data_IF_676361433402
#
_entry.id   IF_676361433402
#
_cell.length_a   1.000
_cell.length_b   1.000
_cell.length_c   1.000
_cell.angle_alpha   90.00
_cell.angle_beta   90.00
_cell.angle_gamma   90.00
#
_symmetry.space_group_name_H-M   'P 1'
#
loop_
_entity.id
_entity.type
_entity.pdbx_description
1 polymer ?
#
# COMPACT_ATOMS: atom_id res chain seq x y z
N UNK A 1 6.64 24.35 -59.20
CA UNK A 1 5.47 24.32 -58.27
C UNK A 1 6.14 23.47 -56.75
N UNK A 2 7.06 24.68 -55.88
CA UNK A 2 7.25 23.88 -54.46
C UNK A 2 6.30 23.98 -53.67
N UNK A 3 5.64 22.81 -53.37
CA UNK A 3 4.70 22.66 -52.57
C UNK A 3 5.12 22.56 -51.10
N UNK A 4 5.25 23.80 -50.77
CA UNK A 4 5.45 24.71 -49.17
C UNK A 4 4.38 23.92 -48.21
N UNK A 5 4.83 22.83 -47.73
CA UNK A 5 4.21 22.03 -46.17
C UNK A 5 4.24 23.19 -45.43
N UNK A 6 3.61 23.93 -45.38
CA UNK A 6 3.94 24.65 -44.13
C UNK A 6 3.38 23.94 -42.84
N UNK A 7 4.13 23.59 -41.86
CA UNK A 7 4.18 22.50 -40.72
C UNK A 7 2.79 23.34 -39.92
N UNK A 8 1.92 22.50 -39.35
CA UNK A 8 0.61 22.68 -38.61
C UNK A 8 0.95 23.26 -37.78
N UNK A 9 0.07 24.51 -37.62
CA UNK A 9 0.13 25.52 -36.29
C UNK A 9 0.39 25.08 -34.99
N UNK A 10 1.36 24.42 -34.59
CA UNK A 10 1.32 24.33 -33.24
C UNK A 10 0.91 25.53 -32.47
N UNK A 11 -0.18 25.18 -31.12
CA UNK A 11 -0.37 25.88 -29.89
C UNK A 11 0.91 25.82 -29.24
N UNK A 12 1.83 26.74 -29.18
CA UNK A 12 3.02 26.66 -28.43
C UNK A 12 2.89 26.54 -26.95
N UNK A 13 1.81 27.35 -26.47
CA UNK A 13 1.87 27.26 -24.94
C UNK A 13 1.05 26.34 -24.85
N UNK A 14 0.05 25.24 -25.57
CA UNK A 14 -0.85 24.23 -25.39
C UNK A 14 0.25 23.19 -25.05
N UNK A 15 1.17 23.29 -26.11
CA UNK A 15 2.31 22.09 -26.37
C UNK A 15 3.27 22.29 -24.89
N UNK A 16 3.35 23.37 -24.11
CA UNK A 16 4.28 23.77 -23.45
C UNK A 16 3.67 23.28 -21.88
N UNK A 17 2.44 23.49 -21.78
CA UNK A 17 1.78 23.00 -20.73
C UNK A 17 1.46 21.52 -20.63
N UNK A 18 1.53 20.74 -21.86
CA UNK A 18 1.49 19.38 -22.01
C UNK A 18 2.86 18.81 -21.52
N UNK A 19 3.83 19.13 -22.02
CA UNK A 19 5.38 18.86 -21.43
C UNK A 19 5.63 19.62 -20.07
N UNK A 20 5.03 20.48 -19.45
CA UNK A 20 5.44 20.95 -18.04
C UNK A 20 4.27 19.15 -17.25
N UNK A 21 3.24 19.10 -17.97
CA UNK A 21 2.45 17.99 -17.24
C UNK A 21 2.89 17.33 -17.28
N UNK A 22 3.66 16.78 -18.19
CA UNK A 22 4.59 15.24 -18.57
C UNK A 22 5.20 14.91 -17.75
N UNK A 23 6.50 16.48 -17.20
CA UNK A 23 7.39 16.37 -16.31
C UNK A 23 7.05 16.03 -14.90
N UNK A 24 5.98 16.66 -14.76
CA UNK A 24 5.37 16.40 -13.29
C UNK A 24 4.84 15.04 -12.75
N UNK A 25 4.45 14.74 -14.13
CA UNK A 25 3.74 13.03 -13.83
C UNK A 25 4.71 12.18 -13.73
N UNK A 26 5.75 12.30 -14.31
CA UNK A 26 6.59 11.31 -14.08
C UNK A 26 7.56 11.38 -13.12
N UNK A 27 7.71 12.67 -12.78
CA UNK A 27 7.95 12.91 -11.21
C UNK A 27 7.34 12.36 -10.37
N UNK A 28 6.05 12.50 -10.03
CA UNK A 28 5.37 11.72 -9.40
C UNK A 28 5.66 10.23 -9.05
N UNK A 29 5.99 9.73 -10.75
CA UNK A 29 5.52 8.29 -10.54
C UNK A 29 7.34 8.35 -10.67
N UNK A 30 8.46 8.76 -10.27
CA UNK A 30 9.52 8.28 -9.50
C UNK A 30 8.99 8.35 -8.19
N UNK A 31 8.58 8.96 -7.50
CA UNK A 31 8.68 9.59 -6.45
C UNK A 31 7.89 8.12 -5.70
N UNK A 32 6.62 8.16 -6.74
CA UNK A 32 5.99 6.78 -5.91
C UNK A 32 6.77 5.53 -5.80
N UNK A 33 7.37 5.19 -6.83
CA UNK A 33 8.36 4.26 -7.01
C UNK A 33 9.13 3.79 -5.59
N UNK A 34 10.16 5.20 -5.79
CA UNK A 34 11.29 5.75 -4.55
C UNK A 34 10.46 5.52 -3.25
N UNK A 35 9.20 5.91 -3.24
CA UNK A 35 8.45 5.71 -2.08
C UNK A 35 7.65 4.25 -1.74
N UNK A 36 7.62 3.47 -2.52
CA UNK A 36 7.58 2.27 -2.96
C UNK A 36 5.81 2.21 -2.38
N UNK A 37 5.00 3.25 -2.88
CA UNK A 37 3.58 3.05 -3.05
C UNK A 37 3.05 2.49 -4.48
N UNK A 38 4.08 2.14 -5.47
CA UNK A 38 4.17 1.83 -6.44
C UNK A 38 4.91 0.47 -6.53
N UNK A 39 4.76 -0.60 -7.20
CA UNK A 39 6.32 -1.26 -7.56
C UNK A 39 6.98 -1.24 -8.90
N UNK A 40 8.20 -1.37 -8.94
CA UNK A 40 8.77 -1.24 -10.46
C UNK A 40 8.31 -1.57 -11.03
N UNK A 41 7.35 -3.18 -11.17
CA UNK A 41 7.13 -3.93 -11.74
C UNK A 41 5.88 -3.27 -12.63
N UNK A 42 4.75 -2.31 -11.78
CA UNK A 42 3.78 -1.92 -12.01
C UNK A 42 4.29 -0.43 -13.31
N UNK A 43 5.37 0.09 -12.61
CA UNK A 43 5.30 1.32 -13.21
C UNK A 43 5.83 0.54 -15.34
N UNK A 44 7.17 0.07 -15.07
CA UNK A 44 7.16 -0.75 -16.19
C UNK A 44 6.08 -0.82 -17.23
N UNK A 45 5.07 -1.92 -16.51
CA UNK A 45 4.01 -2.37 -17.26
C UNK A 45 2.93 -1.33 -17.53
N UNK A 46 2.47 -0.13 -16.99
CA UNK A 46 2.15 0.86 -16.85
C UNK A 46 2.98 1.51 -18.71
N UNK A 47 4.35 1.87 -18.73
CA UNK A 47 5.06 2.24 -19.73
C UNK A 47 4.76 1.44 -20.55
N UNK A 48 4.96 0.21 -20.35
CA UNK A 48 4.66 -0.62 -22.16
C UNK A 48 3.25 -0.78 -22.10
N UNK A 49 2.23 -0.31 -21.32
CA UNK A 49 0.69 -0.68 -22.07
C UNK A 49 0.48 0.80 -22.68
N UNK A 50 1.08 1.23 -22.27
CA UNK A 50 1.05 3.24 -22.74
C UNK A 50 2.08 3.43 -23.82
N UNK A 51 3.06 3.62 -24.26
CA UNK A 51 4.50 3.89 -24.66
C UNK A 51 4.70 5.31 -25.21
N UNK A 52 3.51 5.65 -25.12
CA UNK A 52 3.38 7.32 -25.22
C UNK A 52 2.81 7.95 -24.16
N UNK A 53 2.62 7.53 -23.06
CA UNK A 53 2.36 7.79 -21.81
C UNK A 53 3.80 8.64 -21.31
N UNK A 54 3.72 9.58 -20.32
CA UNK A 54 4.65 9.86 -19.52
C UNK A 54 5.73 9.05 -18.67
N UNK A 55 5.08 7.46 -17.88
CA UNK A 55 5.96 6.48 -17.76
C UNK A 55 6.15 6.22 -19.35
N UNK A 56 5.78 5.51 -20.16
CA UNK A 56 6.26 5.30 -21.48
C UNK A 56 7.79 6.17 -22.07
N UNK A 57 7.29 7.56 -22.10
CA UNK A 57 8.38 8.37 -22.01
C UNK A 57 9.25 8.27 -20.75
N UNK A 58 9.16 7.50 -19.58
CA UNK A 58 10.55 7.56 -19.13
C UNK A 58 12.01 7.35 -19.45
N UNK A 59 13.35 7.75 -19.44
CA UNK A 59 14.06 7.04 -19.47
C UNK A 59 14.51 5.68 -18.74
N UNK A 60 15.29 4.85 -19.32
CA UNK A 60 15.73 3.61 -18.26
C UNK A 60 16.79 4.33 -16.99
N UNK A 61 17.61 4.63 -17.20
CA UNK A 61 18.26 5.42 -16.21
C UNK A 61 17.48 6.38 -15.29
N UNK A 62 16.73 7.34 -15.57
CA UNK A 62 16.18 7.99 -14.90
C UNK A 62 15.11 6.48 -13.90
N UNK A 63 14.70 5.22 -14.60
CA UNK A 63 13.74 4.64 -13.69
C UNK A 63 14.86 3.87 -12.74
N UNK A 64 15.81 3.41 -13.28
CA UNK A 64 16.56 2.78 -12.17
C UNK A 64 16.98 3.33 -11.24
N UNK A 65 17.30 4.86 -11.06
CA UNK A 65 17.71 5.69 -10.24
C UNK A 65 16.35 6.30 -9.15
N UNK A 66 15.33 5.18 -9.74
CA UNK A 66 14.09 6.09 -8.78
C UNK A 66 14.31 4.72 -8.10
N UNK A 67 14.72 3.64 -8.27
CA UNK A 67 14.41 2.62 -7.56
C UNK A 67 14.89 2.37 -6.25
N UNK A 68 14.69 1.84 -5.44
CA UNK A 68 15.47 1.92 -3.63
C UNK A 68 17.08 1.36 -3.58
N UNK A 69 17.65 1.41 -3.21
CA UNK A 69 18.93 0.98 -3.29
C UNK A 69 19.87 1.15 -4.43
N UNK A 70 19.32 2.26 -5.67
CA UNK A 70 20.08 1.77 -6.94
C UNK A 70 20.62 3.61 -7.45
N UNK A 71 22.02 3.72 -6.79
CA UNK A 71 22.51 4.72 -7.64
C UNK A 71 23.09 4.36 -8.75
N UNK A 72 23.69 5.75 -9.18
CA UNK A 72 24.64 5.58 -10.65
C UNK A 72 25.13 5.02 -10.90
N UNK A 73 26.01 4.25 -9.73
CA UNK A 73 27.05 3.23 -10.18
C UNK A 73 26.21 2.04 -10.64
N UNK A 74 25.28 1.87 -9.67
CA UNK A 74 24.81 0.15 -9.83
C UNK A 74 23.93 0.52 -11.22
N UNK A 75 23.26 1.83 -11.32
CA UNK A 75 22.51 1.45 -12.60
C UNK A 75 23.17 1.56 -13.61
N UNK A 76 24.77 1.92 -13.99
CA UNK A 76 25.41 1.65 -15.40
C UNK A 76 25.63 -0.03 -15.29
N UNK A 77 26.00 -0.83 -14.04
CA UNK A 77 25.95 -1.88 -14.15
C UNK A 77 25.08 -2.87 -14.72
N UNK A 78 23.70 -2.65 -14.12
CA UNK A 78 22.84 -3.39 -14.26
C UNK A 78 22.19 -2.73 -15.96
N UNK A 79 22.46 -1.63 -16.43
CA UNK A 79 22.06 -1.15 -18.25
C UNK A 79 23.04 -2.31 -18.97
N UNK A 80 24.39 -2.30 -18.35
CA UNK A 80 25.45 -3.17 -18.82
C UNK A 80 24.72 -4.63 -18.97
N UNK A 81 24.39 -5.34 -17.93
CA UNK A 81 24.15 -6.47 -17.50
C UNK A 81 22.91 -6.95 -18.72
N UNK A 82 21.94 -6.17 -18.64
CA UNK A 82 20.56 -6.19 -19.23
C UNK A 82 21.16 -5.78 -20.86
N UNK A 83 22.08 -5.10 -21.26
CA UNK A 83 22.31 -4.61 -22.52
C UNK A 83 21.45 -3.65 -23.20
N UNK A 84 21.02 -2.78 -22.24
CA UNK A 84 20.15 -1.59 -22.30
C UNK A 84 20.87 -0.12 -22.91
N UNK A 85 21.28 0.38 -23.47
CA UNK A 85 22.13 1.16 -23.94
C UNK A 85 20.54 2.78 -22.99
N UNK A 86 21.68 3.36 -22.25
CA UNK A 86 21.35 4.37 -21.45
C UNK A 86 19.98 5.74 -21.83
N UNK A 87 20.20 5.58 -23.28
CA UNK A 87 19.00 6.61 -23.86
C UNK A 87 18.03 6.32 -23.97
N UNK A 88 17.55 4.49 -24.00
CA UNK A 88 16.38 4.27 -23.93
C UNK A 88 15.22 4.70 -23.46
N UNK A 89 14.18 4.97 -23.51
CA UNK A 89 12.90 4.59 -22.96
C UNK A 89 12.56 3.25 -21.81
N UNK A 90 11.19 3.20 -21.45
CA UNK A 90 10.59 2.01 -21.05
C UNK A 90 9.90 1.76 -22.05
N UNK A 91 8.87 2.61 -22.88
CA UNK A 91 8.28 2.04 -23.82
C UNK A 91 8.56 1.76 -25.01
N UNK A 92 9.97 2.63 -25.30
CA UNK A 92 11.12 2.05 -26.42
C UNK A 92 11.90 0.78 -26.11
N UNK A 93 11.87 -0.42 -25.13
CA UNK A 93 12.38 -1.26 -24.62
C UNK A 93 12.25 -2.05 -25.96
N UNK A 94 12.98 -2.71 -26.71
CA UNK A 94 12.66 -3.91 -27.69
C UNK A 94 12.36 -5.25 -26.67
N UNK A 95 11.66 -6.36 -27.47
CA UNK A 95 11.06 -7.72 -26.47
C UNK A 95 11.99 -8.60 -25.70
N UNK A 96 13.03 -8.38 -26.15
CA UNK A 96 14.68 -9.16 -25.15
C UNK A 96 15.07 -8.38 -23.81
N UNK A 97 14.85 -6.69 -24.32
CA UNK A 97 15.17 -5.91 -23.21
C UNK A 97 14.10 -6.05 -21.81
N UNK A 98 13.04 -5.87 -22.41
CA UNK A 98 11.65 -6.06 -21.67
C UNK A 98 11.44 -7.35 -20.62
N UNK A 99 12.03 -8.33 -21.29
CA UNK A 99 12.26 -10.07 -20.46
C UNK A 99 13.22 -9.88 -19.85
N UNK A 100 14.48 -9.13 -19.86
CA UNK A 100 15.54 -9.23 -19.36
C UNK A 100 15.12 -8.00 -17.98
N UNK A 101 14.58 -6.98 -18.43
CA UNK A 101 14.59 -6.03 -17.18
C UNK A 101 13.55 -6.43 -16.26
N UNK A 102 12.02 -7.04 -16.60
CA UNK A 102 11.03 -8.14 -15.73
C UNK A 102 11.87 -8.95 -15.13
N UNK A 103 12.31 -9.83 -15.95
CA UNK A 103 13.34 -10.88 -14.59
C UNK A 103 14.19 -10.41 -13.74
N UNK A 104 15.08 -9.00 -14.11
CA UNK A 104 16.02 -8.36 -13.12
C UNK A 104 14.95 -7.94 -11.95
N UNK A 105 13.62 -7.35 -12.51
CA UNK A 105 13.54 -6.45 -11.69
C UNK A 105 12.51 -7.28 -10.44
N UNK A 106 12.14 -8.99 -10.61
CA UNK A 106 11.41 -9.94 -10.05
C UNK A 106 12.28 -10.30 -9.34
N UNK A 107 13.58 -11.07 -9.76
CA UNK A 107 14.60 -11.29 -8.92
C UNK A 107 15.26 -10.27 -7.85
N UNK A 108 14.89 -8.91 -7.87
CA UNK A 108 14.93 -7.55 -6.79
C UNK A 108 14.28 -7.37 -5.97
N UNK A 109 13.03 -7.27 -6.69
CA UNK A 109 11.50 -6.87 -5.57
C UNK A 109 10.89 -7.93 -6.41
N UNK A 110 11.03 -9.19 -5.20
CA UNK A 110 9.87 -10.26 -5.79
C UNK A 110 8.40 -9.68 -5.49
N UNK A 111 7.78 -10.08 -6.36
CA UNK A 111 6.28 -10.21 -6.13
C UNK A 111 5.53 -10.74 -5.01
N UNK A 112 4.88 -9.90 -4.51
CA UNK A 112 4.18 -10.63 -3.51
C UNK A 112 3.23 -12.03 -3.96
N UNK A 113 3.76 -13.05 -2.67
CA UNK A 113 3.42 -14.40 -3.42
C UNK A 113 2.28 -14.90 -2.41
N UNK A 114 0.92 -15.24 -2.60
CA UNK A 114 -0.07 -15.66 -2.22
C UNK A 114 0.27 -16.52 -1.55
N UNK A 115 0.26 -17.13 -0.11
CA UNK A 115 0.57 -18.38 0.41
C UNK A 115 -0.56 -19.56 0.13
N UNK A 116 -0.09 -20.56 0.11
CA UNK A 116 -0.58 -22.01 -0.01
C UNK A 116 -1.84 -22.02 1.14
N UNK A 117 -2.97 -21.99 0.92
CA UNK A 117 -4.00 -21.85 1.81
C UNK A 117 -4.97 -21.10 1.78
N UNK A 118 -6.43 -21.20 1.66
CA UNK A 118 -7.34 -20.29 1.81
C UNK A 118 -7.45 -20.01 3.40
N UNK A 119 -7.30 -18.94 4.13
CA UNK A 119 -8.04 -18.70 5.91
C UNK A 119 -8.89 -17.75 5.58
N UNK A 120 -10.01 -18.25 6.45
CA UNK A 120 -11.32 -16.69 6.53
C UNK A 120 -11.02 -15.71 7.57
N UNK A 121 -9.58 -16.22 7.96
CA UNK A 121 -9.29 -14.90 8.92
C UNK A 121 -8.33 -14.20 8.03
N UNK A 122 -8.90 -12.87 7.78
CA UNK A 122 -7.97 -11.56 7.00
C UNK A 122 -7.67 -10.84 7.48
N UNK A 123 -6.45 -10.29 7.32
CA UNK A 123 -5.80 -8.30 8.11
C UNK A 123 -5.42 -7.87 7.18
N UNK A 124 -5.73 -6.83 7.46
CA UNK A 124 -5.91 -5.01 6.59
C UNK A 124 -5.09 -5.14 7.46
N UNK A 125 -3.69 -4.32 7.02
CA UNK A 125 -3.14 -3.31 7.81
C UNK A 125 -2.11 -2.57 6.42
N UNK A 126 -1.81 -1.37 6.74
CA UNK A 126 -1.72 -0.48 5.67
C UNK A 126 -0.73 0.81 6.69
N UNK A 127 -0.30 2.13 5.85
CA UNK A 127 -0.02 3.03 6.27
C UNK A 127 -0.85 3.99 6.77
N UNK A 128 -0.10 4.42 8.28
CA UNK A 128 -1.00 5.68 8.76
C UNK A 128 -2.06 6.58 7.39
N UNK A 129 -2.93 6.84 8.20
CA UNK A 129 -3.80 7.43 6.89
C UNK A 129 -3.94 7.45 5.38
N UNK A 130 -4.09 5.75 5.64
CA UNK A 130 -4.24 5.13 4.15
C UNK A 130 -5.98 5.20 3.84
N UNK A 131 -6.20 5.06 5.24
CA UNK A 131 -8.17 5.18 5.14
C UNK A 131 -8.40 3.37 5.20
N UNK A 132 -7.63 2.72 5.97
CA UNK A 132 -8.05 1.56 6.56
C UNK A 132 -9.72 1.13 7.14
N UNK A 133 -9.87 2.23 8.43
CA UNK A 133 -10.78 2.16 8.80
C UNK A 133 -12.22 2.20 7.88
N UNK A 134 -11.85 3.21 7.32
CA UNK A 134 -12.83 3.68 6.35
C UNK A 134 -13.77 2.74 5.53
N UNK A 135 -12.43 1.72 4.87
CA UNK A 135 -12.40 0.63 3.94
C UNK A 135 -13.14 -0.44 5.18
N UNK A 136 -13.07 -0.51 6.21
CA UNK A 136 -13.43 -1.64 7.17
C UNK A 136 -14.88 -1.42 7.76
N UNK A 137 -15.53 -0.07 7.96
CA UNK A 137 -16.54 0.00 7.98
C UNK A 137 -17.41 -0.14 6.98
N UNK A 138 -16.70 0.12 5.30
CA UNK A 138 -17.89 0.23 4.40
C UNK A 138 -17.54 -1.46 4.14
N UNK A 139 -17.18 -2.39 4.54
CA UNK A 139 -16.95 -3.74 4.16
C UNK A 139 -17.70 -4.50 5.60
N UNK A 140 -17.94 -3.99 6.55
CA UNK A 140 -19.37 -3.99 7.73
C UNK A 140 -20.29 -4.02 7.14
N UNK A 141 -20.49 -2.80 6.28
CA UNK A 141 -22.02 -2.07 6.04
C UNK A 141 -22.39 -3.14 4.64
N UNK A 142 -21.91 -3.30 3.82
CA UNK A 142 -21.47 -3.97 2.40
C UNK A 142 -21.90 -5.07 2.32
N UNK A 143 -20.58 -5.60 3.13
CA UNK A 143 -20.20 -7.60 3.25
C UNK A 143 -20.84 -8.37 4.77
N UNK A 144 -21.87 -8.42 5.09
CA UNK A 144 -22.35 -8.27 6.34
C UNK A 144 -21.42 -10.00 6.20
N UNK A 145 -21.26 -10.98 5.53
CA UNK A 145 -21.08 -12.32 6.03
C UNK A 145 -19.68 -12.05 5.94
N UNK A 146 -19.02 -11.10 6.19
CA UNK A 146 -17.44 -10.65 6.89
C UNK A 146 -17.96 -9.98 8.11
N UNK A 147 -17.07 -10.43 9.65
CA UNK A 147 -16.99 -10.35 10.69
C UNK A 147 -15.80 -9.59 10.62
N UNK A 148 -16.21 -7.94 11.00
CA UNK A 148 -15.24 -6.90 11.39
C UNK A 148 -15.25 -7.33 13.31
N UNK A 149 -13.79 -7.56 13.11
CA UNK A 149 -12.92 -7.67 14.73
C UNK A 149 -13.22 -6.72 15.62
N UNK A 150 -13.71 -6.52 16.84
CA UNK A 150 -13.61 -5.40 17.30
C UNK A 150 -12.81 -5.53 18.51
N UNK A 151 -11.77 -5.07 18.67
CA UNK A 151 -10.14 -4.77 19.39
C UNK A 151 -10.65 -4.21 21.16
N UNK A 152 -9.85 -4.69 21.73
CA UNK A 152 -10.12 -4.15 23.09
C UNK A 152 -9.36 -2.75 23.62
N UNK A 153 -9.46 -2.06 24.18
CA UNK A 153 -8.73 -0.92 24.59
C UNK A 153 -8.47 -0.42 26.08
N UNK A 154 -7.35 0.15 26.67
CA UNK A 154 -7.43 0.90 27.66
C UNK A 154 -7.69 2.27 27.47
N UNK A 155 -8.22 3.23 26.02
CA UNK A 155 -8.44 4.17 26.34
C UNK A 155 -9.57 4.07 26.55
N UNK A 156 -10.22 5.42 27.31
CA UNK A 156 -11.56 5.89 27.61
C UNK A 156 -12.59 6.27 26.58
N UNK A 157 -13.54 5.69 26.10
CA UNK A 157 -14.41 5.65 25.02
C UNK A 157 -14.68 7.40 24.61
N UNK A 158 -14.34 7.59 23.62
CA UNK A 158 -14.82 8.90 22.79
C UNK A 158 -16.50 9.32 22.44
N UNK A 159 -17.16 10.53 22.91
CA UNK A 159 -18.63 10.29 22.36
C UNK A 159 -19.27 9.92 21.10
N UNK A 160 -20.28 9.25 21.40
CA UNK A 160 -20.63 8.25 20.68
C UNK A 160 -19.67 6.88 20.11
N UNK A 161 -18.59 6.48 20.86
CA UNK A 161 -18.48 5.00 20.38
C UNK A 161 -19.32 3.99 21.91
N UNK A 162 -19.61 3.11 21.66
CA UNK A 162 -20.28 2.04 22.06
C UNK A 162 -19.39 0.90 22.49
N UNK A 163 -18.70 0.48 23.68
CA UNK A 163 -18.60 -0.95 23.95
C UNK A 163 -18.91 -1.97 23.50
N UNK A 164 -18.41 -2.59 23.41
CA UNK A 164 -18.86 -4.40 22.53
C UNK A 164 -18.75 -3.94 21.16
N UNK A 165 -18.99 -2.67 20.18
CA UNK A 165 -19.26 -2.09 19.24
C UNK A 165 -17.92 -1.92 18.06
N UNK A 166 -18.05 -0.84 19.51
CA UNK A 166 -16.40 -0.04 18.40
C UNK A 166 -15.01 -0.43 19.36
N UNK A 167 -14.98 -0.89 20.17
CA UNK A 167 -14.19 -1.24 21.11
C UNK A 167 -14.50 -2.10 22.46
N UNK A 168 -13.96 -3.17 22.86
CA UNK A 168 -14.09 -3.25 23.92
C UNK A 168 -13.31 -2.92 25.00
N UNK A 169 -13.60 -1.83 25.81
CA UNK A 169 -13.26 -0.44 26.54
C UNK A 169 -12.49 -1.38 28.33
N UNK A 170 -11.76 -1.27 28.04
CA UNK A 170 -11.47 -2.27 29.53
C UNK A 170 -10.55 -1.52 30.12
N UNK A 171 -10.29 -1.36 31.71
CA UNK A 171 -9.07 -0.54 32.33
C UNK A 171 -7.38 -1.49 32.25
N UNK A 172 -6.46 -0.75 32.57
CA UNK A 172 -5.25 -1.66 32.47
C UNK A 172 -5.39 -3.04 33.34
N UNK A 173 -5.63 -3.30 34.52
CA UNK A 173 -5.75 -4.02 35.20
C UNK A 173 -6.31 -5.67 34.06
N UNK A 174 -8.03 -5.08 33.55
CA UNK A 174 -8.41 -5.94 32.80
C UNK A 174 -7.73 -5.97 31.65
N UNK A 175 -6.89 -5.56 31.21
CA UNK A 175 -6.10 -5.70 29.90
C UNK A 175 -4.86 -6.55 30.78
N UNK A 176 -4.12 -6.63 31.34
CA UNK A 176 -2.88 -7.17 31.98
C UNK A 176 -3.65 -8.43 31.94
N UNK A 177 -5.28 -8.99 32.43
CA UNK A 177 -5.46 -9.92 32.59
C UNK A 177 -5.43 -10.75 31.16
N UNK A 178 -6.04 -9.93 30.12
CA UNK A 178 -6.70 -10.55 28.88
C UNK A 178 -5.13 -11.09 28.14
N UNK A 179 -3.72 -10.16 28.68
CA UNK A 179 -2.64 -10.65 28.19
C UNK A 179 -2.36 -12.37 28.83
N UNK A 180 -2.16 -12.05 30.73
CA UNK A 180 -1.82 -13.02 30.80
C UNK A 180 -2.67 -14.41 30.92
N UNK A 181 -3.80 -14.38 30.25
CA UNK A 181 -4.73 -15.51 30.20
C UNK A 181 -4.75 -16.06 29.04
N UNK A 182 -3.58 -15.27 27.72
CA UNK A 182 -3.11 -15.58 26.36
C UNK A 182 -4.43 -15.16 25.19
N UNK A 183 -5.26 -14.25 25.86
CA UNK A 183 -6.77 -13.81 25.33
C UNK A 183 -6.77 -13.92 24.34
N UNK A 184 -5.53 -12.41 23.98
CA UNK A 184 -5.15 -11.77 22.86
C UNK A 184 -4.33 -12.14 21.27
N UNK A 185 -4.77 -12.14 20.45
CA UNK A 185 -4.33 -12.87 19.16
C UNK A 185 -3.18 -11.60 18.68
N UNK A 186 -3.53 -10.49 19.33
CA UNK A 186 -3.06 -9.57 19.07
C UNK A 186 -1.97 -8.48 20.09
N UNK A 187 -1.78 -7.85 20.47
CA UNK A 187 -1.49 -6.46 21.51
C UNK A 187 -0.47 -5.45 21.15
N UNK A 188 -0.77 -4.14 21.08
CA UNK A 188 0.53 -2.97 21.06
C UNK A 188 -0.13 -2.03 22.08
N UNK A 189 1.14 -1.17 22.37
CA UNK A 189 1.07 0.08 22.91
C UNK A 189 1.07 0.94 22.19
N UNK A 190 0.30 1.76 21.89
CA UNK A 190 0.19 2.89 20.56
C UNK A 190 0.78 4.17 21.44
N UNK A 191 1.49 5.20 20.65
CA UNK A 191 1.94 6.38 21.44
C UNK A 191 2.55 6.23 22.77
N UNK A 192 2.44 5.40 23.21
CA UNK A 192 2.91 4.70 25.17
C UNK A 192 2.02 5.44 25.72
N UNK A 193 1.03 5.16 25.28
CA UNK A 193 0.04 6.40 26.07
C UNK A 193 -1.14 4.73 26.42
N UNK A 194 -1.91 4.53 24.95
CA UNK A 194 -2.88 2.76 25.62
C UNK A 194 -2.79 2.10 24.26
N UNK A 195 -3.27 1.00 25.27
CA UNK A 195 -3.21 -0.51 24.84
C UNK A 195 -4.43 -0.82 23.76
N UNK A 196 -3.94 -1.74 22.55
CA UNK A 196 -4.99 -2.14 22.19
C UNK A 196 -4.90 -3.23 21.80
N UNK A 197 -5.75 -4.44 21.52
CA UNK A 197 -5.56 -5.92 21.33
C UNK A 197 -6.43 -6.57 20.82
N UNK A 198 -6.42 -7.43 19.96
CA UNK A 198 -7.64 -8.33 19.49
C UNK A 198 -7.96 -9.67 20.48
N UNK A 199 -9.17 -9.61 20.72
CA UNK A 199 -9.54 -10.66 21.63
C UNK A 199 -9.92 -12.42 20.56
N UNK A 200 -9.37 -13.34 20.76
CA UNK A 200 -9.29 -14.41 20.60
C UNK A 200 -10.77 -15.14 20.20
N UNK A 201 -11.19 -15.07 21.46
CA UNK A 201 -12.59 -16.04 21.41
C UNK A 201 -13.62 -15.61 20.46
N UNK A 202 -13.69 -14.38 20.51
CA UNK A 202 -15.00 -14.22 19.32
C UNK A 202 -14.13 -14.43 17.76
N UNK A 203 -13.28 -14.41 17.16
CA UNK A 203 -12.41 -14.51 16.37
C UNK A 203 -12.74 -16.25 16.23
N UNK A 204 -12.27 -17.40 16.84
CA UNK A 204 -11.92 -18.31 16.78
C UNK A 204 -13.29 -19.10 17.07
N UNK A 205 -14.46 -18.48 17.73
CA UNK A 205 -16.45 -18.73 17.58
C UNK A 205 -16.68 -18.59 16.22
N UNK A 206 -16.24 -17.60 15.77
CA UNK A 206 -16.70 -17.30 13.99
C UNK A 206 -15.67 -18.01 13.29
N UNK A 207 -14.71 -18.26 13.00
CA UNK A 207 -13.96 -19.02 12.42
C UNK A 207 -14.30 -20.69 12.40
N UNK A 208 -14.73 -20.97 13.67
CA UNK A 208 -15.34 -22.28 13.64
C UNK A 208 -16.65 -22.78 13.25
N UNK A 209 -17.56 -21.53 13.59
CA UNK A 209 -19.09 -21.70 12.85
C UNK A 209 -19.13 -21.29 10.95
N UNK A 210 -17.65 -20.86 10.69
CA UNK A 210 -17.22 -21.19 9.13
C UNK A 210 -17.39 -19.73 8.52
N UNK A 211 -17.09 -18.46 9.60
CA UNK A 211 -17.56 -17.51 8.76
C UNK A 211 -16.52 -16.67 8.42
N UNK A 212 -16.30 -15.78 7.70
CA UNK A 212 -14.73 -14.91 7.51
C UNK A 212 -14.69 -13.63 8.72
N UNK A 213 -13.70 -13.72 9.08
CA UNK A 213 -13.19 -12.42 10.13
C UNK A 213 -12.18 -11.43 9.43
N UNK A 214 -12.56 -10.20 9.36
CA UNK A 214 -11.68 -9.11 9.47
C UNK A 214 -11.22 -8.49 10.16
N UNK A 215 -9.46 -8.51 10.35
CA UNK A 215 -8.81 -7.74 11.01
C UNK A 215 -8.37 -6.23 10.87
N UNK A 216 -8.65 -5.49 11.40
CA UNK A 216 -7.95 -3.78 10.99
C UNK A 216 -7.19 -3.25 12.08
N UNK A 217 -5.69 -3.50 11.99
CA UNK A 217 -4.44 -3.80 12.79
C UNK A 217 -3.74 -2.96 11.88
N UNK A 218 -2.42 -2.83 12.78
CA UNK A 218 -1.21 -1.70 12.58
C UNK A 218 -0.18 -2.94 12.00
N UNK A 219 1.13 -2.91 11.67
CA UNK A 219 1.92 -3.69 11.19
C UNK A 219 2.82 -4.85 12.29
N UNK A 220 2.75 -4.26 13.44
CA UNK A 220 3.06 -4.84 14.66
C UNK A 220 2.36 -5.82 14.83
N UNK A 221 0.53 -5.68 15.15
CA UNK A 221 -0.60 -6.60 14.95
C UNK A 221 -0.11 -7.12 14.02
N UNK A 222 0.17 -7.06 12.78
CA UNK A 222 0.00 -8.37 11.28
C UNK A 222 0.92 -9.02 11.60
N UNK A 223 1.97 -8.73 12.04
CA UNK A 223 3.75 -9.57 12.49
C UNK A 223 3.10 -10.60 13.23
N UNK A 224 2.36 -9.84 14.85
CA UNK A 224 1.99 -11.17 15.82
C UNK A 224 0.86 -11.97 15.45
N UNK A 225 -0.12 -11.69 14.58
CA UNK A 225 -1.09 -12.54 14.03
C UNK A 225 -0.58 -13.37 12.95
N UNK A 226 0.43 -13.08 12.12
CA UNK A 226 1.31 -14.07 11.31
C UNK A 226 1.85 -14.87 11.75
N UNK A 227 2.27 -14.70 13.22
CA UNK A 227 3.16 -15.90 14.20
C UNK A 227 2.13 -16.61 14.69
N UNK A 228 0.64 -16.44 14.92
CA UNK A 228 -0.44 -17.01 15.91
C UNK A 228 -1.18 -17.77 14.95
N UNK A 229 -1.37 -17.55 13.53
CA UNK A 229 -1.83 -18.07 12.90
C UNK A 229 -1.64 -18.23 11.38
N UNK A 230 -0.91 -18.56 10.57
CA UNK A 230 0.64 -18.71 9.60
C UNK A 230 -0.48 -18.74 8.94
N UNK A 231 -1.67 -19.67 8.68
CA UNK A 231 -2.43 -19.34 7.29
C UNK A 231 -3.20 -17.95 7.09
N UNK A 232 -3.64 -17.02 8.19
CA UNK A 232 -4.19 -15.81 7.68
C UNK A 232 -3.53 -15.06 6.54
N UNK A 233 -4.70 -14.70 6.00
CA UNK A 233 -4.70 -14.10 4.53
C UNK A 233 -4.06 -12.46 4.60
N UNK A 234 -3.05 -12.16 4.54
CA UNK A 234 -2.52 -10.64 5.01
C UNK A 234 -2.68 -9.57 3.84
N UNK A 235 -3.31 -8.94 4.13
CA UNK A 235 -3.82 -7.66 3.15
C UNK A 235 -3.29 -6.58 3.27
N UNK A 236 -2.12 -6.11 2.10
CA UNK A 236 -1.43 -4.52 2.14
C UNK A 236 -2.21 -3.35 1.70
N UNK A 237 -2.82 -2.60 2.70
CA UNK A 237 -3.55 -1.49 1.90
C UNK A 237 -2.88 -0.50 1.44
N UNK A 238 -2.48 0.21 0.18
CA UNK A 238 -1.72 1.56 -0.56
C UNK A 238 -2.60 2.20 -0.70
N UNK A 239 -1.62 3.61 -0.50
CA UNK A 239 -2.24 4.98 -1.43
C UNK A 239 -2.38 4.73 -3.09
N UNK A 240 -3.12 5.46 -3.14
CA UNK A 240 -2.53 5.60 -5.19
C UNK A 240 -1.73 5.92 -5.47
N UNK A 241 -1.00 7.50 -4.53
CA UNK A 241 0.09 7.90 -4.94
C UNK A 241 0.34 8.26 -3.61
N UNK A 242 1.58 8.73 -3.64
CA UNK A 242 2.67 9.53 -2.46
C UNK A 242 1.51 10.98 -1.48
N UNK A 243 1.58 11.49 -2.88
CA UNK A 243 0.33 12.79 -2.85
C UNK A 243 -0.67 12.54 -2.22
N UNK A 244 -1.28 12.23 -2.60
CA UNK A 244 -2.66 11.47 -2.00
C UNK A 244 -2.36 11.26 -0.50
N UNK A 245 -1.52 10.13 -0.36
CA UNK A 245 -0.99 10.00 1.19
C UNK A 245 -1.02 11.15 2.16
N UNK A 246 -0.33 12.30 1.57
CA UNK A 246 0.26 13.55 2.30
C UNK A 246 -0.69 14.20 2.07
N UNK A 247 -1.95 14.50 0.90
CA UNK A 247 -3.25 14.87 1.36
C UNK A 247 -3.91 14.67 2.04
N UNK A 248 -4.15 13.26 2.38
CA UNK A 248 -5.03 12.55 3.76
C UNK A 248 -4.49 12.74 5.07
N UNK A 249 -3.09 13.10 5.09
CA UNK A 249 -2.69 13.65 6.36
C UNK A 249 -2.69 14.75 6.52
N UNK A 250 -2.81 15.90 5.69
CA UNK A 250 -2.71 17.31 5.76
C UNK A 250 -4.58 17.56 6.12
N UNK A 251 -5.50 16.87 5.42
CA UNK A 251 -6.56 17.20 5.16
C UNK A 251 -7.21 16.86 6.83
N UNK A 252 -6.39 15.98 7.91
CA UNK A 252 -7.15 15.97 9.02
C UNK A 252 -6.81 17.44 9.99
N UNK A 253 -6.42 18.09 9.49
CA UNK A 253 -7.07 19.45 10.25
C UNK A 253 -6.00 20.11 10.91
N UNK A 254 -5.40 19.24 12.05
CA UNK A 254 -5.42 19.47 13.48
C UNK A 254 -3.87 19.23 14.00
N UNK A 255 -3.15 18.95 13.32
CA UNK A 255 -1.39 18.45 13.35
C UNK A 255 -0.43 19.85 12.84
N UNK A 256 0.32 20.00 13.86
CA UNK A 256 1.31 21.02 12.97
C UNK A 256 2.69 20.44 12.69
N UNK A 257 3.10 21.14 11.61
CA UNK A 257 4.64 20.33 10.11
C UNK A 257 5.26 19.54 11.48
N UNK A 258 5.52 19.48 12.61
CA UNK A 258 6.29 18.48 13.05
C UNK A 258 6.12 17.06 13.31
N UNK A 259 4.62 16.88 13.81
CA UNK A 259 4.00 16.21 13.68
C UNK A 259 3.13 15.29 11.98
N UNK A 260 3.00 15.80 11.62
CA UNK A 260 3.02 15.43 9.83
C UNK A 260 4.67 15.08 9.50
N UNK A 261 5.62 15.74 9.88
CA UNK A 261 6.70 15.21 9.30
C UNK A 261 7.11 13.98 9.64
N UNK A 262 6.72 13.99 11.02
CA UNK A 262 6.73 12.16 11.84
C UNK A 262 6.40 11.41 11.30
N UNK A 263 4.85 11.61 11.15
CA UNK A 263 3.50 10.14 10.49
C UNK A 263 4.26 10.08 8.91
N UNK A 264 4.80 11.13 8.65
CA UNK A 264 5.10 10.73 7.08
C UNK A 264 6.30 9.94 7.07
N UNK A 265 7.68 10.43 8.15
CA UNK A 265 8.37 9.19 8.13
C UNK A 265 7.67 7.99 8.78
N UNK A 266 6.93 7.98 9.40
CA UNK A 266 6.59 6.54 9.83
C UNK A 266 5.95 5.72 8.81
N UNK A 267 4.76 6.79 7.78
CA UNK A 267 4.12 5.93 6.53
C UNK A 267 5.67 5.45 5.76
N UNK A 268 6.23 5.88 5.64
CA UNK A 268 8.02 5.83 4.57
C UNK A 268 8.23 4.51 5.50
N UNK A 269 8.23 4.07 6.37
CA UNK A 269 8.61 2.66 7.22
C UNK A 269 7.74 1.97 6.86
N UNK A 270 6.06 2.43 7.10
CA UNK A 270 5.03 1.34 6.65
C UNK A 270 5.08 0.88 5.87
N UNK A 271 5.30 1.55 4.21
CA UNK A 271 5.30 1.33 2.77
C UNK A 271 6.42 0.28 2.53
N UNK A 272 7.75 0.09 3.45
CA UNK A 272 8.70 -0.15 3.25
C UNK A 272 8.11 -1.90 3.60
N UNK A 273 7.77 -1.97 4.64
CA UNK A 273 7.06 -3.38 5.25
C UNK A 273 5.89 -3.90 4.11
N UNK A 274 5.64 -3.69 3.34
CA UNK A 274 4.57 -4.17 2.22
C UNK A 274 5.20 -5.39 1.68
N UNK A 275 6.33 -6.05 1.76
CA UNK A 275 6.56 -7.07 1.12
C UNK A 275 6.24 -8.30 2.35
N UNK A 276 6.09 -8.17 3.17
CA UNK A 276 5.51 -8.85 4.46
C UNK A 276 3.49 -9.41 4.29
N UNK A 277 3.51 -9.02 3.71
CA UNK A 277 2.23 -9.03 2.85
C UNK A 277 1.69 -10.29 1.49
N UNK A 278 0.34 -10.82 1.87
CA UNK A 278 0.08 -11.92 0.55
C UNK A 278 0.07 -11.10 -0.75
N UNK A 279 -1.54 -9.77 -0.02
CA UNK A 279 -1.77 -9.03 -1.17
C UNK A 279 -1.59 -7.69 -1.35
N UNK A 280 -1.35 -6.84 -1.74
CA UNK A 280 -2.08 -5.56 -2.11
C UNK A 280 -2.86 -5.12 -2.69
N UNK A 281 -3.53 -4.35 -1.81
CA UNK A 281 -4.96 -3.43 -2.70
C UNK A 281 -5.08 -1.68 -2.47
N UNK A 282 -4.86 -1.35 -3.66
CA UNK A 282 -5.09 0.03 -3.33
C UNK A 282 -6.42 0.70 -3.33
N UNK A 283 -6.33 1.71 -2.50
CA UNK A 283 -7.24 2.27 -1.69
C UNK A 283 -7.31 3.84 -2.83
N UNK A 284 -7.78 4.13 -4.16
CA UNK A 284 -7.94 4.78 -4.47
C UNK A 284 -9.64 4.90 -4.85
N UNK A 285 -10.51 4.21 -4.83
CA UNK A 285 -11.97 3.84 -4.46
C UNK A 285 -11.83 3.18 -3.40
N UNK A 286 -13.20 3.81 -1.66
CA UNK A 286 -13.44 2.76 -1.00
C UNK A 286 -13.94 1.46 -1.06
N UNK A 287 -15.06 1.39 -2.36
CA UNK A 287 -15.94 0.72 -2.62
C UNK A 287 -15.59 -0.63 -3.50
N UNK A 288 -14.44 -0.23 -4.38
CA UNK A 288 -13.58 -1.02 -4.91
C UNK A 288 -12.68 -1.84 -4.44
N UNK A 289 -11.69 -0.56 -3.07
CA UNK A 289 -10.59 -2.02 -2.24
C UNK A 289 -11.75 -2.81 -1.49
N UNK A 290 -12.81 -2.50 -0.68
CA UNK A 290 -13.78 -3.56 -0.28
C UNK A 290 -14.05 -4.25 -0.66
N UNK A 291 -14.28 -4.51 -1.95
CA UNK A 291 -14.95 -5.60 -2.70
C UNK A 291 -13.60 -6.44 -2.71
N UNK A 292 -12.24 -5.63 -3.47
CA UNK A 292 -11.07 -6.83 -3.45
C UNK A 292 -10.78 -7.41 -2.65
N UNK A 293 -11.01 -7.15 -1.23
CA UNK A 293 -10.72 -7.44 0.29
C UNK A 293 -12.07 -8.31 0.41
N UNK A 294 -12.90 -8.19 0.43
CA UNK A 294 -13.79 -9.65 0.56
C UNK A 294 -13.69 -10.26 -0.75
N UNK A 295 -13.31 -10.06 -1.53
CA UNK A 295 -12.61 -11.27 -2.67
C UNK A 295 -11.91 -12.42 -2.42
N UNK A 296 -10.64 -11.56 -1.50
CA UNK A 296 -9.93 -12.71 -0.89
C UNK A 296 -10.38 -13.23 0.16
N UNK A 297 -11.37 -12.91 0.86
CA UNK A 297 -12.60 -14.30 1.70
C UNK A 297 -13.07 -15.18 1.58
N UNK A 298 -12.72 -15.76 0.02
CA UNK A 298 -13.80 -16.74 -0.56
C UNK A 298 -12.81 -17.92 -0.75
#
# INVERSE_FOLDING_TARGET
MADSRTPPEVDRVAASRRAVAARRERAALKHDVAMRVITPQELLQRALDAPDSPAGAMRITEFLTALPAIGEGKRDRVLAELEIAPVKRLGGLGTRQRAALTAWLDGRFPPLQPRSGRSRLIVLAGPTAVGKGTVAAYIKDHHPEILLSVSATTRAPRPGEVDGEHYFFVDDAGFDALIADDALLEHATVHNAFRYGTPRAPIEKALAEGRTVLLEIDLQGARQVRAAAPDATLVFLTPPSWDELVNRLVGRGTEGPEERARRLKTAKVELAAQGEFDYRVVNDDVARAAAEIAALAR
#
